data_IF_326467037903
#
_entry.id   IF_326467037903
#
_cell.length_a   1.000
_cell.length_b   1.000
_cell.length_c   1.000
_cell.angle_alpha   90.00
_cell.angle_beta   90.00
_cell.angle_gamma   90.00
#
_symmetry.space_group_name_H-M   'P 1'
#
loop_
_entity.id
_entity.type
_entity.pdbx_description
1 polymer ?
#
# COMPACT_ATOMS: atom_id res chain seq x y z
N UNK A 1 -30.03 -2.01 -7.03
CA UNK A 1 -29.14 -0.87 -7.63
C UNK A 1 -27.78 -1.92 -7.52
N UNK A 2 -26.61 -1.84 -8.41
CA UNK A 2 -25.08 -1.85 -8.16
C UNK A 2 -24.65 -0.84 -7.20
N UNK A 3 -24.60 -1.15 -6.23
CA UNK A 3 -23.47 -0.46 -5.24
C UNK A 3 -22.14 -0.54 -6.16
N UNK A 4 -21.49 0.00 -6.70
CA UNK A 4 -19.92 0.10 -6.93
C UNK A 4 -19.36 -0.03 -5.57
N UNK A 5 -18.65 -1.25 -5.76
CA UNK A 5 -18.17 -1.39 -4.76
C UNK A 5 -16.96 -0.59 -5.06
N UNK A 6 -17.05 0.76 -3.95
CA UNK A 6 -15.88 1.52 -3.99
C UNK A 6 -14.61 0.66 -3.33
N UNK A 7 -13.02 1.13 -3.48
CA UNK A 7 -11.96 0.39 -3.06
C UNK A 7 -11.30 1.81 -2.85
N UNK A 8 -10.04 1.21 -1.57
CA UNK A 8 -8.78 2.59 -1.56
C UNK A 8 -8.27 2.61 -2.29
N UNK A 9 -7.93 3.85 -2.86
CA UNK A 9 -7.32 4.48 -4.10
C UNK A 9 -5.60 4.61 -3.61
N UNK A 10 -4.44 4.30 -3.63
CA UNK A 10 -3.42 5.11 -3.50
C UNK A 10 -2.98 6.34 -4.13
N UNK A 11 -2.88 7.22 -3.65
CA UNK A 11 -2.69 8.46 -4.40
C UNK A 11 -1.38 8.96 -4.55
N UNK A 12 0.06 9.26 -3.63
CA UNK A 12 1.20 9.06 -3.46
C UNK A 12 1.53 7.90 -2.90
N UNK A 13 3.39 7.11 -3.69
CA UNK A 13 3.40 7.51 -4.50
C UNK A 13 2.88 7.45 -5.76
N UNK A 14 3.14 7.69 -6.73
CA UNK A 14 2.02 7.13 -8.46
C UNK A 14 3.18 5.91 -9.08
N UNK A 15 1.98 5.34 -10.12
CA UNK A 15 3.00 4.22 -10.90
C UNK A 15 4.11 4.79 -11.80
N UNK A 16 5.13 4.40 -11.87
CA UNK A 16 6.36 4.47 -12.41
C UNK A 16 7.37 5.87 -11.74
N UNK A 17 6.81 6.43 -10.56
CA UNK A 17 7.28 7.34 -9.72
C UNK A 17 9.08 7.34 -10.02
N UNK A 18 9.74 8.46 -10.02
CA UNK A 18 11.04 8.29 -9.97
C UNK A 18 11.63 9.02 -8.65
N UNK A 19 12.52 7.78 -7.94
CA UNK A 19 13.24 7.99 -6.35
C UNK A 19 14.65 7.67 -6.86
N UNK A 20 15.34 8.66 -6.39
CA UNK A 20 16.48 7.98 -5.64
C UNK A 20 16.78 7.41 -4.84
N UNK A 21 17.09 6.51 -4.89
CA UNK A 21 18.07 4.96 -3.78
C UNK A 21 18.69 5.06 -2.80
N UNK A 22 19.66 5.64 -3.71
CA UNK A 22 21.06 6.37 -3.58
C UNK A 22 21.85 6.15 -1.78
N UNK A 23 20.61 7.22 -1.35
CA UNK A 23 20.61 8.26 0.44
C UNK A 23 19.29 7.35 0.73
N UNK A 24 19.58 7.42 2.02
CA UNK A 24 17.83 7.37 2.87
C UNK A 24 17.35 8.21 2.46
N UNK A 25 15.93 7.70 1.78
CA UNK A 25 14.86 8.63 1.22
C UNK A 25 13.71 8.61 2.34
N UNK A 26 13.15 9.07 2.23
CA UNK A 26 11.90 9.66 3.12
C UNK A 26 11.26 9.53 2.04
N UNK A 27 9.74 8.51 1.57
CA UNK A 27 8.70 8.44 0.95
C UNK A 27 7.68 8.34 1.75
N UNK A 28 6.71 9.42 1.04
CA UNK A 28 5.67 9.72 1.71
C UNK A 28 4.49 8.65 1.01
N UNK A 29 3.72 8.08 1.55
CA UNK A 29 2.19 7.07 1.13
C UNK A 29 0.91 7.98 1.66
N UNK A 30 0.35 8.09 0.38
CA UNK A 30 -0.96 9.13 0.74
C UNK A 30 -2.04 8.00 0.01
N UNK A 31 -3.10 7.30 0.62
CA UNK A 31 -4.66 6.84 -0.29
C UNK A 31 -5.69 7.62 0.12
N UNK A 32 -6.47 7.45 -0.35
CA UNK A 32 -8.28 8.10 -0.52
C UNK A 32 -9.17 6.04 0.19
N UNK A 33 -9.48 6.44 1.86
CA UNK A 33 -10.33 5.04 1.57
C UNK A 33 -12.00 5.16 1.29
N UNK A 34 -12.07 5.75 0.19
CA UNK A 34 -13.23 6.04 -0.45
C UNK A 34 -14.74 5.56 0.27
N UNK A 35 -14.55 6.27 1.83
CA UNK A 35 -15.76 5.82 2.60
C UNK A 35 -16.74 4.73 2.86
N UNK A 36 -15.24 3.13 2.91
CA UNK A 36 -15.60 2.01 2.87
C UNK A 36 -15.51 2.13 4.31
N UNK A 37 -15.96 1.15 5.31
CA UNK A 37 -15.83 0.91 6.57
C UNK A 37 -14.68 0.10 6.74
N UNK A 38 -13.17 0.79 6.36
CA UNK A 38 -12.34 0.20 6.81
C UNK A 38 -11.51 -0.22 8.39
N UNK A 39 -11.53 -1.33 8.47
CA UNK A 39 -11.12 -1.58 9.93
C UNK A 39 -9.57 -1.49 10.10
N UNK A 40 -8.59 -2.08 9.15
CA UNK A 40 -7.51 -1.45 9.30
C UNK A 40 -6.68 -1.46 7.78
N UNK A 41 -5.36 -0.88 7.59
CA UNK A 41 -4.84 -0.54 6.69
C UNK A 41 -3.54 -1.48 6.86
N UNK A 42 -2.97 -2.41 6.14
CA UNK A 42 -1.63 -2.61 5.55
C UNK A 42 -0.87 -2.43 4.36
N UNK A 43 0.06 -1.94 4.69
CA UNK A 43 1.35 -1.80 3.77
C UNK A 43 2.46 -2.74 3.51
N UNK A 44 2.91 -3.02 2.10
CA UNK A 44 3.76 -4.00 1.81
C UNK A 44 4.20 -3.24 0.85
N UNK A 45 6.18 -3.31 0.98
CA UNK A 45 7.06 -2.83 0.36
C UNK A 45 7.81 -3.69 0.07
N UNK A 46 8.57 -4.16 -1.54
CA UNK A 46 8.93 -4.79 -1.78
C UNK A 46 10.54 -4.64 -2.88
N UNK A 47 11.49 -5.20 -3.00
CA UNK A 47 11.93 -5.24 -4.16
C UNK A 47 11.98 -6.04 -5.35
N UNK A 48 10.53 -7.10 -5.37
CA UNK A 48 10.35 -8.07 -6.03
C UNK A 48 8.79 -7.67 -5.54
N UNK A 49 8.03 -8.07 -6.82
CA UNK A 49 6.68 -8.52 -6.87
C UNK A 49 6.11 -9.63 -5.65
N UNK A 50 5.80 -9.66 -4.55
CA UNK A 50 5.52 -10.63 -3.71
C UNK A 50 6.30 -11.02 -2.75
N UNK A 51 7.64 -10.70 -3.01
CA UNK A 51 8.78 -10.40 -1.56
C UNK A 51 8.23 -9.23 -0.99
N UNK A 52 7.71 -9.12 0.10
CA UNK A 52 7.67 -7.60 0.87
C UNK A 52 8.94 -7.51 1.98
N UNK A 53 9.97 -7.35 1.64
CA UNK A 53 11.03 -7.64 2.69
C UNK A 53 11.68 -5.92 2.79
N UNK A 54 11.15 -5.03 2.29
CA UNK A 54 11.55 -3.62 3.12
C UNK A 54 10.38 -3.43 3.92
N UNK A 55 9.05 -3.30 3.77
CA UNK A 55 8.18 -3.84 5.08
C UNK A 55 7.07 -4.09 4.42
N UNK A 56 6.21 -5.01 5.61
CA UNK A 56 4.92 -6.02 5.58
C UNK A 56 4.63 -5.69 6.68
N UNK A 57 3.67 -4.66 7.11
CA UNK A 57 2.93 -4.62 8.21
C UNK A 57 1.70 -3.70 8.24
N UNK A 58 1.06 -4.07 9.23
CA UNK A 58 -0.10 -2.55 9.70
C UNK A 58 0.00 -1.34 10.21
N UNK A 59 -0.90 -0.34 9.14
CA UNK A 59 -0.43 1.14 9.25
C UNK A 59 -2.03 1.60 10.00
N UNK A 60 -2.52 0.66 10.73
CA UNK A 60 -4.05 0.90 11.48
C UNK A 60 -5.17 1.59 10.15
N UNK A 61 -5.46 3.13 10.84
CA UNK A 61 -6.78 3.29 10.22
C UNK A 61 -6.04 4.47 9.24
N UNK A 62 -4.78 4.86 8.98
CA UNK A 62 -4.26 6.20 8.66
C UNK A 62 -4.64 6.11 7.25
N UNK A 63 -4.99 7.43 6.50
CA UNK A 63 -4.55 7.89 4.99
C UNK A 63 -3.33 7.92 4.74
N UNK A 64 -2.09 8.15 5.66
CA UNK A 64 -1.22 8.53 5.42
C UNK A 64 -0.09 7.81 6.10
N UNK A 65 0.80 7.47 5.36
CA UNK A 65 2.38 6.78 6.08
C UNK A 65 3.52 7.26 6.01
N UNK A 66 4.25 7.27 6.30
CA UNK A 66 5.97 7.94 6.36
C UNK A 66 6.93 7.12 6.92
N UNK A 67 8.24 6.70 5.87
CA UNK A 67 9.15 5.84 6.59
C UNK A 67 9.99 6.26 5.29
N UNK A 68 11.19 5.93 6.26
CA UNK A 68 12.63 6.21 5.55
C UNK A 68 12.83 5.03 5.26
N UNK A 69 13.02 4.67 4.11
CA UNK A 69 13.92 3.78 3.20
C UNK A 69 15.41 3.89 3.35
N UNK A 70 16.24 3.02 3.89
CA UNK A 70 17.55 3.44 3.65
C UNK A 70 17.64 3.11 2.03
N UNK A 71 19.60 3.10 1.99
CA UNK A 71 19.99 2.96 0.24
C UNK A 71 19.72 1.98 -0.16
N UNK A 72 19.48 1.49 -1.16
CA UNK A 72 19.06 0.10 -2.26
C UNK A 72 20.46 0.15 -2.71
N UNK A 73 20.72 -1.27 -2.79
CA UNK A 73 21.53 -1.95 -3.84
C UNK A 73 21.76 -1.41 -5.17
N UNK A 74 22.71 -1.22 -6.01
CA UNK A 74 22.61 -0.48 -7.18
C UNK A 74 21.96 -1.24 -8.48
N UNK A 75 21.88 -2.86 -8.13
CA UNK A 75 21.19 -3.46 -9.15
C UNK A 75 19.72 -3.44 -8.98
N UNK A 76 18.90 -2.77 -7.72
CA UNK A 76 17.27 -2.47 -7.64
C UNK A 76 16.80 -1.13 -8.39
N UNK A 77 16.39 -1.46 -9.21
CA UNK A 77 15.69 -0.42 -10.04
C UNK A 77 14.19 -0.16 -9.94
N UNK A 78 13.74 -0.94 -9.05
CA UNK A 78 12.42 -0.67 -8.77
C UNK A 78 12.26 -1.08 -7.09
N UNK A 79 11.05 -0.78 -6.85
CA UNK A 79 10.00 -1.55 -5.76
C UNK A 79 8.84 -1.48 -5.72
N UNK A 80 7.95 -2.39 -5.67
CA UNK A 80 6.65 -3.38 -5.53
C UNK A 80 6.24 -2.40 -4.05
N UNK A 81 4.98 -1.70 -4.08
CA UNK A 81 3.99 -1.36 -3.38
C UNK A 81 2.70 -1.82 -3.13
N UNK A 82 1.94 -2.53 -2.41
CA UNK A 82 0.90 -3.10 -2.55
C UNK A 82 0.38 -2.41 -1.21
N UNK A 83 -0.69 -1.79 -1.56
CA UNK A 83 -1.97 -1.40 -0.57
C UNK A 83 -3.35 -2.36 0.06
N UNK A 84 -3.21 -2.93 1.12
CA UNK A 84 -4.06 -3.97 1.37
C UNK A 84 -5.05 -3.35 2.41
N UNK A 85 -6.62 -3.49 2.56
CA UNK A 85 -7.30 -2.95 3.52
C UNK A 85 -8.48 -4.41 4.20
N UNK A 86 -8.56 -4.20 5.49
CA UNK A 86 -9.19 -4.96 6.05
C UNK A 86 -10.87 -4.50 6.02
N UNK A 87 -11.36 -4.97 6.10
CA UNK A 87 -12.85 -4.60 6.52
C UNK A 87 -14.28 -5.82 7.03
N UNK A 88 -15.12 -5.61 7.45
CA UNK A 88 -16.37 -6.32 7.78
C UNK A 88 -16.51 -6.64 6.59
N UNK A 89 -17.25 -7.54 6.49
CA UNK A 89 -17.77 -8.71 5.45
C UNK A 89 -18.78 -8.96 6.17
N UNK A 90 -20.53 -9.16 6.15
CA UNK A 90 -21.86 -9.58 6.34
C UNK A 90 -22.01 -10.41 5.97
N UNK A 91 -21.64 -11.83 5.66
CA UNK A 91 -22.66 -12.61 5.06
C UNK A 91 -23.68 -13.70 6.10
N UNK A 92 -24.47 -14.22 5.51
CA UNK A 92 -26.10 -14.20 6.41
C UNK A 92 -25.67 -14.56 7.84
N UNK A 93 -25.71 -14.58 8.58
CA UNK A 93 -25.42 -14.01 9.73
C UNK A 93 -23.83 -14.42 10.77
N UNK A 94 -23.16 -14.46 10.00
CA UNK A 94 -21.84 -13.95 10.44
C UNK A 94 -21.42 -12.94 9.96
N UNK A 95 -20.67 -11.78 10.69
CA UNK A 95 -19.83 -10.47 10.59
C UNK A 95 -17.81 -11.01 10.71
N UNK A 96 -17.28 -11.14 9.63
CA UNK A 96 -15.92 -11.64 9.36
C UNK A 96 -15.03 -10.29 9.05
N UNK A 97 -13.89 -10.46 9.53
CA UNK A 97 -12.73 -9.20 8.93
C UNK A 97 -12.18 -10.19 7.76
N UNK A 98 -12.18 -9.35 6.59
CA UNK A 98 -11.56 -9.90 5.11
C UNK A 98 -10.63 -8.43 4.88
N UNK A 99 -9.39 -8.85 4.06
CA UNK A 99 -8.39 -8.78 3.81
C UNK A 99 -8.65 -8.45 2.24
N UNK A 100 -8.46 -7.12 1.64
CA UNK A 100 -8.46 -6.79 0.58
C UNK A 100 -7.35 -6.18 -0.10
N UNK A 101 -6.97 -6.68 -1.79
CA UNK A 101 -5.78 -5.63 -2.26
C UNK A 101 -6.97 -4.27 -2.83
N UNK A 102 -5.96 -2.52 -1.94
CA UNK A 102 -6.78 -1.65 -2.53
C UNK A 102 -5.75 -1.41 -3.92
N UNK A 103 -4.61 -1.33 -3.86
CA UNK A 103 -3.83 -1.22 -5.07
C UNK A 103 -2.43 -1.85 -5.40
N UNK A 104 -1.92 -1.66 -6.48
CA UNK A 104 -0.51 -1.55 -6.34
C UNK A 104 0.09 -0.86 -7.13
N UNK A 105 1.43 -0.54 -7.24
CA UNK A 105 2.02 0.53 -7.80
C UNK A 105 3.79 0.23 -7.78
N UNK A 106 4.56 0.49 -9.07
CA UNK A 106 6.03 0.69 -8.75
C UNK A 106 6.60 1.90 -8.65
N UNK A 107 7.60 2.25 -8.02
CA UNK A 107 8.00 3.46 -7.65
C UNK A 107 9.96 2.33 -9.06
N UNK A 108 10.55 3.57 -9.47
CA UNK A 108 11.14 2.98 -10.13
C UNK A 108 13.10 4.45 -9.59
N UNK A 109 13.64 3.20 -9.64
CA UNK A 109 15.00 4.07 -9.82
C UNK A 109 15.19 5.31 -10.58
N UNK A 110 15.48 6.78 -10.14
CA UNK A 110 15.88 7.70 -10.73
C UNK A 110 17.20 7.44 -11.46
#
# INVERSE_FOLDING_TARGET
>A
MLTTITTPTILAPTMGQKVSFIDPTLIRWDWNPKEIPVTRFHLCIGTEDGNWNLMNGEVGLFDRFSLILPPLPENINHIYIQLLYKTVVNEEHHAEEETFVAGRITIERA
#
